data_IF_620853670705
#
_entry.id   IF_620853670705
#
_cell.length_a   1.000
_cell.length_b   1.000
_cell.length_c   1.000
_cell.angle_alpha   90.00
_cell.angle_beta   90.00
_cell.angle_gamma   90.00
#
_symmetry.space_group_name_H-M   'P 1'
#
loop_
_entity.id
_entity.type
_entity.pdbx_description
1 polymer ?
#
# COMPACT_ATOMS: atom_id res chain seq x y z
N UNK A 1 0.24 -13.15 -18.11
CA UNK A 1 0.51 -11.92 -17.31
C UNK A 1 0.63 -10.61 -17.52
N UNK A 2 0.02 -9.62 -17.48
CA UNK A 2 -0.10 -8.19 -17.23
C UNK A 2 -0.50 -7.60 -16.43
N UNK A 3 0.39 -6.31 -15.65
CA UNK A 3 0.37 -5.80 -14.74
C UNK A 3 -0.18 -3.90 -15.45
N UNK A 4 -1.04 -3.13 -14.68
CA UNK A 4 -1.58 -2.16 -14.53
C UNK A 4 -1.01 -1.36 -13.07
N UNK A 5 -0.28 -0.34 -13.36
CA UNK A 5 -0.22 0.12 -12.03
C UNK A 5 -0.84 1.73 -12.37
N UNK A 6 -0.79 2.03 -11.02
CA UNK A 6 -1.39 3.53 -10.72
C UNK A 6 -0.22 3.65 -10.67
N UNK A 7 -0.60 5.48 -10.69
CA UNK A 7 0.54 6.92 -10.30
C UNK A 7 1.12 6.41 -8.88
N UNK A 8 2.72 6.47 -8.63
CA UNK A 8 2.97 6.91 -6.64
C UNK A 8 2.59 7.66 -6.23
N UNK A 9 1.83 7.39 -5.13
CA UNK A 9 1.50 8.64 -4.20
C UNK A 9 2.76 8.72 -3.47
N UNK A 10 3.00 9.30 -2.83
CA UNK A 10 4.51 9.35 -1.48
C UNK A 10 3.29 10.75 -0.19
N UNK A 11 3.79 10.28 0.80
CA UNK A 11 3.67 11.17 2.22
C UNK A 11 5.07 11.25 2.66
N UNK A 12 5.61 12.72 3.35
CA UNK A 12 6.77 12.50 3.93
C UNK A 12 6.04 13.07 5.06
N UNK A 13 6.65 12.70 6.17
CA UNK A 13 6.24 13.56 8.32
C UNK A 13 7.71 13.61 8.72
N UNK A 14 7.84 14.54 9.43
CA UNK A 14 8.81 15.01 10.47
C UNK A 14 8.06 14.91 12.09
N UNK A 15 8.85 14.45 12.43
CA UNK A 15 8.10 14.75 13.87
C UNK A 15 8.16 13.72 15.15
N UNK A 16 7.43 13.65 15.97
CA UNK A 16 7.27 12.43 16.84
C UNK A 16 6.05 11.56 16.45
N UNK A 17 6.21 10.22 16.07
CA UNK A 17 5.31 9.42 16.43
C UNK A 17 4.70 7.94 16.91
N UNK A 18 4.22 7.68 17.06
CA UNK A 18 3.74 6.35 17.28
C UNK A 18 4.06 5.03 16.45
N UNK A 19 5.27 4.78 16.33
CA UNK A 19 5.53 3.55 15.45
C UNK A 19 4.43 2.18 15.79
N UNK A 20 4.10 2.02 16.03
CA UNK A 20 3.40 0.58 16.44
C UNK A 20 2.00 0.83 16.24
N UNK A 21 1.66 2.40 16.39
CA UNK A 21 0.09 2.67 16.20
C UNK A 21 0.04 2.47 14.81
N UNK A 22 1.06 3.48 14.32
CA UNK A 22 1.07 3.49 12.38
C UNK A 22 1.30 2.54 11.86
N UNK A 23 1.88 1.66 12.28
CA UNK A 23 2.13 0.13 11.72
C UNK A 23 0.90 -0.47 11.53
N UNK A 24 0.54 -0.97 13.01
CA UNK A 24 -0.52 -2.11 12.97
C UNK A 24 -1.66 -0.82 12.43
N UNK A 25 -2.45 0.14 12.76
CA UNK A 25 -3.30 0.91 11.85
C UNK A 25 -3.67 0.04 10.22
N UNK A 26 -2.00 0.75 10.08
CA UNK A 26 -2.32 0.60 8.62
C UNK A 26 -2.46 -0.84 8.04
N UNK A 27 -2.01 -1.95 8.52
CA UNK A 27 -1.48 -3.19 8.30
C UNK A 27 -3.42 -3.87 8.72
N UNK A 28 -4.21 -3.71 10.06
CA UNK A 28 -5.41 -3.71 10.08
C UNK A 28 -6.26 -3.31 9.35
N UNK A 29 -6.06 -2.00 8.82
CA UNK A 29 -7.10 -1.20 7.37
C UNK A 29 -7.21 -2.42 6.31
N UNK A 30 -5.87 -2.73 6.08
CA UNK A 30 -5.63 -3.68 5.11
C UNK A 30 -6.02 -5.28 4.42
N UNK A 31 -6.11 -5.90 6.45
CA UNK A 31 -6.61 -6.88 6.54
C UNK A 31 -7.95 -6.75 6.46
N UNK A 32 -8.31 -6.06 7.12
CA UNK A 32 -9.84 -5.98 7.23
C UNK A 32 -10.72 -5.44 5.89
N UNK A 33 -9.93 -5.50 4.98
CA UNK A 33 -10.29 -5.14 3.59
C UNK A 33 -10.06 -6.48 2.39
N UNK A 34 -9.46 -7.73 3.33
CA UNK A 34 -9.26 -8.96 2.94
C UNK A 34 -7.79 -9.39 2.08
N UNK A 35 -7.30 -8.14 2.29
CA UNK A 35 -5.56 -8.19 1.94
C UNK A 35 -4.80 -9.01 2.47
N UNK A 36 -4.31 -9.91 1.76
CA UNK A 36 -2.84 -10.82 2.24
C UNK A 36 -1.78 -10.13 2.69
N UNK A 37 -1.27 -9.30 4.22
CA UNK A 37 0.37 -9.06 4.00
C UNK A 37 0.97 -10.25 3.95
N UNK A 38 2.04 -8.96 3.17
CA UNK A 38 3.62 -10.16 3.22
C UNK A 38 4.85 -8.78 3.13
N UNK A 39 5.54 -9.13 4.74
CA UNK A 39 7.00 -7.94 4.86
C UNK A 39 7.50 -8.86 3.47
N UNK A 40 7.85 -8.06 2.56
CA UNK A 40 9.29 -8.24 1.51
C UNK A 40 10.34 -7.67 1.67
N UNK A 41 10.41 -6.72 2.73
CA UNK A 41 11.88 -6.25 3.01
C UNK A 41 11.21 -5.94 4.50
N UNK A 42 12.25 -6.20 5.26
CA UNK A 42 13.01 -5.45 6.39
C UNK A 42 14.85 -5.14 6.00
N UNK A 43 14.81 -3.80 6.18
CA UNK A 43 16.51 -3.96 6.26
C UNK A 43 16.61 -2.52 7.48
N UNK A 44 17.06 -2.73 8.56
CA UNK A 44 17.74 -2.03 9.66
C UNK A 44 19.05 -1.60 9.54
N UNK A 45 19.31 -0.87 8.91
CA UNK A 45 21.14 0.17 8.74
C UNK A 45 21.04 0.94 9.31
N UNK A 46 21.45 1.54 10.39
CA UNK A 46 21.26 2.75 11.12
C UNK A 46 22.44 3.30 10.68
N UNK A 47 21.89 5.26 10.07
CA UNK A 47 20.60 5.98 10.62
C UNK A 47 19.35 5.46 9.33
N UNK A 48 19.48 4.94 9.02
CA UNK A 48 18.17 4.20 7.71
C UNK A 48 17.90 3.02 7.95
N UNK A 49 16.20 2.99 8.29
CA UNK A 49 15.37 1.44 8.26
C UNK A 49 14.54 1.77 7.22
N UNK A 50 14.49 0.71 6.14
CA UNK A 50 13.09 0.67 5.34
C UNK A 50 12.87 -0.86 5.62
N UNK A 51 11.47 -0.83 5.29
CA UNK A 51 10.39 -1.51 5.04
C UNK A 51 9.42 -2.00 3.96
N UNK A 52 9.41 -2.75 3.56
CA UNK A 52 8.57 -3.14 2.20
C UNK A 52 7.11 -4.09 2.62
N UNK A 53 6.29 -3.57 2.54
CA UNK A 53 4.99 -4.58 2.39
C UNK A 53 4.50 -4.33 1.09
N UNK A 54 4.28 -5.65 1.10
CA UNK A 54 3.24 -6.82 -0.44
C UNK A 54 1.98 -6.68 -0.01
N UNK A 55 0.70 -6.05 -0.34
CA UNK A 55 -0.41 -6.42 0.01
C UNK A 55 -1.29 -6.94 -1.18
N UNK A 56 -1.37 -8.29 -0.86
CA UNK A 56 -2.26 -9.04 -1.92
C UNK A 56 -3.55 -8.86 -1.80
N UNK A 57 -4.38 -9.04 -2.88
CA UNK A 57 -6.30 -9.99 -3.08
C UNK A 57 -6.34 -10.23 -4.25
N UNK A 58 -6.80 -11.43 -4.12
CA UNK A 58 -6.87 -11.71 -4.96
C UNK A 58 -8.96 -11.70 -5.43
N UNK A 59 -9.30 -10.57 -6.55
CA UNK A 59 -10.33 -10.53 -7.19
C UNK A 59 -11.38 -11.92 -7.61
N UNK A 60 -10.42 -12.55 -8.63
CA UNK A 60 -11.16 -13.88 -9.26
C UNK A 60 -9.92 -14.79 -9.72
N UNK A 61 -9.96 -15.42 -10.46
CA UNK A 61 -9.37 -16.40 -11.00
C UNK A 61 -8.21 -15.52 -12.29
N UNK A 62 -8.76 -14.01 -12.97
CA UNK A 62 -8.12 -13.58 -13.63
C UNK A 62 -6.88 -12.50 -13.01
N UNK A 63 -8.00 -11.56 -12.20
CA UNK A 63 -7.61 -10.18 -11.63
C UNK A 63 -7.05 -10.08 -10.32
N UNK A 64 -5.94 -9.89 -9.55
CA UNK A 64 -5.42 -9.76 -8.32
C UNK A 64 -4.97 -8.15 -8.13
N UNK A 65 -5.56 -7.85 -7.03
CA UNK A 65 -5.02 -6.28 -6.33
C UNK A 65 -3.74 -6.97 -5.49
N UNK A 66 -2.71 -5.75 -6.19
CA UNK A 66 -1.58 -5.47 -5.69
C UNK A 66 -1.44 -4.32 -4.90
N UNK A 67 -1.09 -3.62 -3.99
CA UNK A 67 -0.77 -2.64 -2.81
C UNK A 67 0.69 -2.88 -2.21
N UNK A 68 1.50 -1.70 -2.29
CA UNK A 68 2.79 -1.98 -2.31
C UNK A 68 3.12 -0.57 -1.18
N UNK A 69 3.67 -0.51 -0.08
CA UNK A 69 3.87 0.35 1.02
C UNK A 69 5.49 0.08 1.47
N UNK A 70 6.10 1.00 1.17
CA UNK A 70 7.59 1.39 1.26
C UNK A 70 7.75 2.32 2.20
N UNK A 71 8.06 2.34 3.33
CA UNK A 71 8.68 3.19 4.43
C UNK A 71 10.08 3.24 4.37
N UNK A 72 10.09 4.46 4.21
CA UNK A 72 11.82 4.69 4.41
C UNK A 72 12.01 5.75 5.44
N UNK A 73 12.78 5.57 6.46
CA UNK A 73 12.80 5.99 7.84
C UNK A 73 14.29 6.61 7.76
N UNK A 74 14.57 7.48 8.41
CA UNK A 74 15.94 8.32 8.66
C UNK A 74 15.87 9.21 9.99
N UNK A 75 17.25 9.54 10.24
CA UNK A 75 17.48 10.28 11.39
C UNK A 75 16.44 9.57 12.97
N UNK A 76 16.38 8.34 12.81
CA UNK A 76 15.55 7.83 14.14
C UNK A 76 16.19 7.97 14.99
N UNK A 77 15.64 8.59 16.37
CA UNK A 77 15.67 9.24 18.04
C UNK A 77 14.73 8.72 18.85
N UNK A 78 14.89 7.97 19.94
CA UNK A 78 13.57 7.34 20.87
C UNK A 78 13.68 9.27 21.86
N UNK A 79 12.10 9.37 21.63
CA UNK A 79 11.55 10.50 22.53
C UNK A 79 10.42 9.80 23.47
N UNK A 80 10.97 10.46 25.08
CA UNK A 80 9.74 10.11 26.10
C UNK A 80 8.83 10.89 25.81
N UNK A 81 7.87 10.92 25.49
CA UNK A 81 6.37 11.92 25.81
C UNK A 81 5.54 11.37 26.74
N UNK A 82 5.42 12.47 27.57
CA UNK A 82 4.16 12.17 28.74
C UNK A 82 2.95 12.95 28.43
N UNK A 83 2.24 12.13 27.96
CA UNK A 83 0.86 12.25 27.12
C UNK A 83 -0.20 11.59 28.43
N UNK A 84 -0.79 12.80 29.22
CA UNK A 84 -1.70 12.07 30.14
C UNK A 84 -1.34 11.58 31.02
N UNK A 85 0.02 11.46 31.82
CA UNK A 85 0.70 10.95 32.80
C UNK A 85 1.22 9.56 32.74
N UNK A 86 1.25 9.13 31.89
CA UNK A 86 2.26 7.91 31.62
C UNK A 86 3.11 8.05 30.82
N UNK A 87 4.58 7.65 30.67
CA UNK A 87 5.98 8.30 29.91
C UNK A 87 5.45 7.22 28.93
N UNK A 88 5.29 7.27 27.75
CA UNK A 88 5.76 6.40 26.77
C UNK A 88 6.59 6.76 25.94
N UNK A 89 7.09 5.81 25.29
CA UNK A 89 8.24 5.51 24.21
C UNK A 89 8.00 6.01 23.31
N UNK A 90 8.27 7.52 22.20
CA UNK A 90 8.27 7.52 21.02
C UNK A 90 9.20 7.38 19.81
N UNK A 91 8.91 7.39 18.51
CA UNK A 91 10.06 7.70 17.82
C UNK A 91 9.89 9.34 16.94
N UNK A 92 11.19 9.80 16.90
CA UNK A 92 11.33 11.51 16.46
C UNK A 92 11.99 10.74 15.42
N UNK A 93 11.86 11.65 14.59
CA UNK A 93 12.35 11.22 13.10
C UNK A 93 11.91 11.70 12.18
N UNK A 94 12.26 11.65 10.72
CA UNK A 94 11.59 11.54 9.43
C UNK A 94 11.10 10.49 8.84
N UNK A 95 9.87 10.31 8.35
CA UNK A 95 9.80 9.29 7.65
C UNK A 95 9.09 9.81 6.12
N UNK A 96 9.23 8.90 5.03
CA UNK A 96 8.75 8.73 3.79
C UNK A 96 7.87 7.35 3.72
N UNK A 97 6.61 7.78 3.39
CA UNK A 97 5.62 6.78 2.89
C UNK A 97 5.63 6.52 1.36
N UNK A 98 5.64 5.79 0.77
CA UNK A 98 5.80 5.41 -0.75
C UNK A 98 4.12 4.83 -0.74
N UNK A 99 3.45 4.72 -1.51
CA UNK A 99 2.40 3.86 -1.83
C UNK A 99 2.28 4.08 -3.15
N UNK A 100 2.20 2.73 -3.85
CA UNK A 100 1.90 2.20 -5.08
C UNK A 100 0.82 0.64 -5.08
N UNK A 101 -0.18 1.22 -6.25
CA UNK A 101 -1.10 -0.36 -6.08
C UNK A 101 -1.15 -0.35 -7.84
N UNK A 102 -1.20 -1.78 -8.09
CA UNK A 102 -1.29 -2.74 -9.61
C UNK A 102 -2.54 -3.65 -9.48
N UNK A 103 -2.98 -3.46 -10.66
CA UNK A 103 -3.98 -4.59 -11.29
C UNK A 103 -3.16 -5.72 -11.56
N UNK A 104 -2.42 -7.13 -11.45
CA UNK A 104 -2.28 -8.49 -12.25
C UNK A 104 -3.75 -8.91 -12.64
N UNK A 105 -3.11 -8.88 -13.86
CA UNK A 105 -4.01 -10.40 -14.17
C UNK A 105 -3.13 -11.54 -14.90
N UNK A 106 -4.48 -12.23 -15.24
CA UNK A 106 -3.50 -13.67 -16.15
C UNK A 106 -2.78 -14.37 -14.68
N UNK A 107 -3.43 -14.42 -13.79
CA UNK A 107 -2.55 -14.45 -12.53
C UNK A 107 -2.36 -16.37 -12.40
N UNK A 108 -3.46 -17.09 -13.27
CA UNK A 108 -3.94 -18.36 -13.04
C UNK A 108 -3.21 -19.30 -14.50
N UNK A 109 -2.75 -18.15 -15.43
CA UNK A 109 -2.13 -19.40 -16.47
C UNK A 109 -3.05 -20.84 -17.52
N UNK A 110 -4.26 -20.59 -17.37
CA UNK A 110 -5.45 -21.18 -17.81
C UNK A 110 -5.52 -21.05 -18.96
N UNK A 111 -5.09 -19.88 -19.91
CA UNK A 111 -5.85 -19.42 -20.93
C UNK A 111 -4.70 -20.17 -22.17
N UNK A 112 -3.58 -20.46 -22.08
CA UNK A 112 -2.50 -21.25 -22.58
C UNK A 112 -3.15 -22.27 -22.89
N UNK A 113 -3.69 -23.36 -22.98
CA UNK A 113 -3.73 -24.63 -22.76
C UNK A 113 -4.55 -25.19 -24.37
N UNK A 114 -5.71 -23.99 -24.78
CA UNK A 114 -5.82 -24.66 -26.68
C UNK A 114 -6.28 -23.63 -26.92
N UNK A 115 -5.88 -23.53 -28.46
CA UNK A 115 -6.22 -22.36 -30.05
C UNK A 115 -7.61 -21.54 -29.84
N UNK A 116 -8.41 -22.26 -29.48
CA UNK A 116 -10.09 -21.28 -29.30
C UNK A 116 -10.10 -20.68 -28.09
N UNK A 117 -8.95 -20.95 -26.97
CA UNK A 117 -9.22 -20.25 -25.61
C UNK A 117 -8.25 -19.18 -26.15
N UNK A 118 -7.12 -19.08 -26.78
CA UNK A 118 -6.39 -18.17 -27.08
C UNK A 118 -7.00 -17.12 -28.06
N UNK A 119 -7.68 -18.16 -28.70
CA UNK A 119 -8.89 -15.99 -29.39
C UNK A 119 -9.46 -15.62 -28.82
N UNK A 120 -10.48 -16.44 -28.04
CA UNK A 120 -11.45 -15.69 -27.11
C UNK A 120 -10.65 -14.66 -26.01
N UNK A 121 -9.44 -15.33 -25.18
CA UNK A 121 -8.49 -14.48 -24.68
C UNK A 121 -7.95 -13.05 -25.30
N UNK A 122 -8.02 -12.98 -26.99
CA UNK A 122 -7.55 -12.09 -27.68
C UNK A 122 -8.76 -11.15 -27.59
N UNK A 123 -10.22 -11.90 -27.89
CA UNK A 123 -10.99 -10.85 -27.89
C UNK A 123 -11.66 -9.90 -26.68
N UNK A 124 -11.60 -10.97 -25.86
CA UNK A 124 -12.27 -10.75 -24.58
C UNK A 124 -11.06 -9.88 -23.22
N UNK A 125 -9.78 -9.85 -23.81
CA UNK A 125 -8.75 -8.71 -23.49
C UNK A 125 -8.73 -7.55 -24.17
N UNK A 126 -9.12 -7.64 -25.67
CA UNK A 126 -9.02 -6.25 -26.37
C UNK A 126 -9.96 -5.54 -25.88
N UNK A 127 -11.69 -6.08 -25.61
CA UNK A 127 -12.62 -5.26 -25.75
C UNK A 127 -13.42 -5.32 -24.37
N UNK A 128 -13.15 -6.68 -23.38
CA UNK A 128 -13.93 -6.69 -22.14
C UNK A 128 -13.39 -6.34 -20.97
N UNK A 129 -11.88 -6.50 -21.27
CA UNK A 129 -11.29 -6.91 -19.82
C UNK A 129 -10.66 -5.42 -19.65
N UNK A 130 -10.29 -4.69 -20.82
CA UNK A 130 -9.68 -3.07 -20.69
C UNK A 130 -10.35 -2.28 -20.85
N UNK A 131 -11.48 -2.46 -20.75
CA UNK A 131 -13.06 -1.31 -20.20
C UNK A 131 -13.11 -1.85 -18.77
N UNK A 132 -13.61 -2.89 -18.66
CA UNK A 132 -13.81 -3.06 -16.68
C UNK A 132 -12.06 -2.67 -16.12
N UNK A 133 -11.36 -3.31 -16.32
CA UNK A 133 -10.24 -3.42 -15.88
C UNK A 133 -9.69 -1.84 -15.48
N UNK A 134 -10.10 -0.95 -16.58
CA UNK A 134 -9.40 0.67 -16.35
C UNK A 134 -10.76 1.29 -15.20
N UNK A 135 -11.96 1.07 -15.85
CA UNK A 135 -13.06 1.77 -15.06
C UNK A 135 -13.40 1.05 -13.43
N UNK A 136 -13.63 -0.30 -13.54
CA UNK A 136 -14.17 -0.57 -12.22
C UNK A 136 -13.04 -1.21 -11.40
N UNK A 137 -11.91 -1.80 -11.87
CA UNK A 137 -10.60 -2.04 -11.09
C UNK A 137 -9.41 -1.40 -10.72
N UNK A 138 -9.22 0.07 -11.59
CA UNK A 138 -8.30 0.69 -11.19
C UNK A 138 -9.27 2.16 -10.57
N UNK A 139 -10.10 2.38 -10.85
CA UNK A 139 -10.82 3.29 -9.89
C UNK A 139 -11.00 2.39 -8.64
N UNK A 140 -11.46 1.55 -8.45
CA UNK A 140 -11.57 0.78 -6.78
C UNK A 140 -10.32 0.81 -6.57
N UNK A 141 -8.99 0.66 -7.00
CA UNK A 141 -7.69 0.61 -6.30
C UNK A 141 -7.04 1.73 -6.25
N UNK A 142 -7.65 3.33 -6.96
CA UNK A 142 -7.47 4.40 -6.42
C UNK A 142 -7.97 5.13 -5.80
N UNK A 143 -9.47 4.68 -4.87
CA UNK A 143 -10.03 4.98 -3.96
C UNK A 143 -9.89 4.28 -3.30
N UNK A 144 -9.14 3.08 -2.75
CA UNK A 144 -8.54 2.25 -2.18
C UNK A 144 -6.79 2.97 -1.58
N UNK A 145 -6.47 3.40 -2.54
CA UNK A 145 -4.85 3.87 -2.17
C UNK A 145 -5.00 5.49 -1.69
N UNK A 146 -6.18 5.95 -1.98
CA UNK A 146 -6.88 7.73 -1.17
C UNK A 146 -7.31 7.01 -0.09
N UNK A 147 -7.95 6.20 0.48
CA UNK A 147 -8.56 6.43 1.70
C UNK A 147 -7.22 5.86 2.47
N UNK A 148 -6.63 5.08 2.29
CA UNK A 148 -5.38 4.29 2.87
C UNK A 148 -3.62 5.44 3.42
N UNK A 149 -4.04 6.38 2.39
CA UNK A 149 -3.32 7.67 2.49
C UNK A 149 -4.05 8.58 3.38
N UNK A 150 -5.54 8.99 3.17
CA UNK A 150 -5.62 9.81 4.54
C UNK A 150 -5.76 8.68 5.57
N UNK A 151 -5.77 7.98 5.46
CA UNK A 151 -5.74 6.87 7.39
C UNK A 151 -4.27 7.17 7.49
N UNK A 152 -3.29 7.07 6.70
CA UNK A 152 -2.13 7.64 7.38
C UNK A 152 -2.04 8.99 8.21
N UNK A 153 -2.73 10.35 7.32
CA UNK A 153 -2.25 11.46 7.59
C UNK A 153 -3.17 11.30 8.67
N UNK A 154 -4.36 11.14 9.37
CA UNK A 154 -4.94 10.93 10.48
C UNK A 154 -4.10 10.16 11.37
N UNK A 155 -3.56 9.14 11.07
CA UNK A 155 -3.16 8.39 12.48
C UNK A 155 -1.69 9.21 12.79
N UNK A 156 -0.79 9.84 11.85
CA UNK A 156 0.32 10.65 12.04
C UNK A 156 0.04 11.96 12.39
N UNK A 157 -1.73 12.47 13.08
CA UNK A 157 -2.17 13.77 13.54
C UNK A 157 -1.75 15.22 12.19
N UNK A 158 -1.65 15.07 11.19
CA UNK A 158 -0.91 15.86 10.13
C UNK A 158 -2.30 17.08 9.66
N UNK A 159 -3.11 16.56 10.42
CA UNK A 159 -4.60 17.44 10.26
C UNK A 159 -4.31 18.53 11.28
N UNK A 160 -3.92 18.39 12.47
CA UNK A 160 -4.26 18.64 13.53
C UNK A 160 -2.77 19.62 13.21
N UNK A 161 -1.79 19.12 13.32
CA UNK A 161 -0.29 19.95 13.15
C UNK A 161 -0.40 20.92 11.68
N UNK A 162 -0.27 22.03 11.45
CA UNK A 162 -0.34 22.66 10.53
C UNK A 162 1.05 23.19 10.04
N UNK A 163 1.35 22.24 9.73
CA UNK A 163 2.90 22.18 9.43
C UNK A 163 3.03 21.18 8.02
N UNK A 164 2.79 21.16 6.88
CA UNK A 164 3.28 20.07 5.76
C UNK A 164 3.99 21.10 5.07
N UNK A 165 5.27 20.66 5.01
CA UNK A 165 6.14 20.77 3.76
C UNK A 165 6.50 20.06 2.78
#
# INVERSE_FOLDING_TARGET
MQTWSLQEDYLRYKGVWDHEKVYRTMHDWLVARGYRMMESLYKDKPPETEIEWIAKKKVDEYVAYQIKVYFFIWDLEDAEVAKGGEKRVMQKGRMKITLSAAVITDYSGRWETTPFWKWLEGVYNKYIALRDLEVKHMDNLYYVLYKLHELIKQTLEMETAGGVY
#
